data_IF_946478903537
#
_entry.id   IF_946478903537
#
_cell.length_a   1.000
_cell.length_b   1.000
_cell.length_c   1.000
_cell.angle_alpha   90.00
_cell.angle_beta   90.00
_cell.angle_gamma   90.00
#
_symmetry.space_group_name_H-M   'P 1'
#
loop_
_entity.id
_entity.type
_entity.pdbx_description
1 polymer ?
#
# COMPACT_ATOMS: atom_id res chain seq x y z
N UNK A 1 8.51 -19.68 8.52
CA UNK A 1 7.23 -20.53 8.60
C UNK A 1 6.52 -20.36 7.75
N UNK A 2 4.93 -21.46 7.60
CA UNK A 2 4.60 -21.22 6.79
C UNK A 2 3.22 -20.03 6.93
N UNK A 3 2.59 -20.23 8.43
CA UNK A 3 2.11 -19.78 9.03
C UNK A 3 2.01 -18.23 9.10
N UNK A 4 3.26 -17.80 9.37
CA UNK A 4 3.68 -16.03 9.49
C UNK A 4 3.56 -15.56 8.13
N UNK A 5 3.99 -16.85 7.08
CA UNK A 5 3.44 -15.96 5.61
C UNK A 5 2.45 -16.43 5.01
N UNK A 6 1.45 -17.04 5.52
CA UNK A 6 0.24 -16.90 5.30
C UNK A 6 -0.33 -15.70 6.04
N UNK A 7 0.08 -15.56 7.62
CA UNK A 7 -0.72 -14.24 7.69
C UNK A 7 -0.41 -12.97 6.99
N UNK A 8 0.65 -12.94 6.33
CA UNK A 8 1.27 -11.81 5.58
C UNK A 8 0.31 -11.92 4.27
N UNK A 9 -0.87 -12.81 3.42
CA UNK A 9 -1.43 -12.57 2.89
C UNK A 9 -2.63 -12.82 3.45
N UNK A 10 -3.18 -12.72 4.62
CA UNK A 10 -4.43 -12.30 5.20
C UNK A 10 -4.78 -10.55 4.97
N UNK A 11 -5.15 -10.12 4.46
CA UNK A 11 -5.88 -8.66 4.42
C UNK A 11 -6.20 -8.01 5.96
N UNK A 12 -6.74 -8.84 7.17
CA UNK A 12 -6.79 -8.56 8.70
C UNK A 12 -5.77 -8.44 9.14
N UNK A 13 -4.63 -9.94 9.04
CA UNK A 13 -3.33 -9.66 9.70
C UNK A 13 -2.20 -8.24 9.17
N UNK A 14 -2.72 -8.19 7.81
CA UNK A 14 -1.59 -7.42 7.32
C UNK A 14 -2.14 -6.11 6.23
N UNK A 15 -2.83 -5.07 6.75
CA UNK A 15 -3.81 -4.31 6.35
C UNK A 15 -2.82 -3.86 5.59
N UNK A 16 -3.17 -3.66 3.89
CA UNK A 16 -2.21 -2.19 3.24
C UNK A 16 -2.55 -1.21 3.26
N UNK A 17 -4.10 -0.78 3.40
CA UNK A 17 -4.50 0.22 3.46
C UNK A 17 -5.35 0.72 4.82
N UNK A 18 -6.05 1.93 4.80
CA UNK A 18 -6.90 2.03 5.69
C UNK A 18 -8.18 1.10 5.38
N UNK A 19 -8.58 1.16 4.27
CA UNK A 19 -9.57 0.23 4.04
C UNK A 19 -9.96 -0.81 2.72
N UNK A 20 -9.90 -1.60 3.30
CA UNK A 20 -10.30 -3.24 1.78
C UNK A 20 -11.28 -2.67 1.38
N UNK A 21 -11.87 -2.12 -0.34
CA UNK A 21 -12.47 -1.53 -0.66
C UNK A 21 -12.90 -2.95 -1.90
N UNK A 22 -12.36 -3.84 -2.43
CA UNK A 22 -13.08 -4.46 -3.33
C UNK A 22 -11.45 -5.64 -3.35
N UNK A 23 -12.33 -7.23 -3.62
CA UNK A 23 -11.42 -8.31 -3.47
C UNK A 23 -12.27 -9.14 -4.42
N UNK A 24 -11.43 -9.30 -5.51
CA UNK A 24 -11.81 -10.64 -6.00
C UNK A 24 -11.12 -12.11 -6.59
N UNK A 25 -10.83 -12.75 -7.14
CA UNK A 25 -9.65 -13.52 -7.72
C UNK A 25 -8.80 -12.95 -8.20
N UNK A 26 -8.18 -11.98 -8.95
CA UNK A 26 -7.11 -11.10 -10.06
C UNK A 26 -6.62 -9.78 -8.93
N UNK A 27 -7.84 -9.47 -8.08
CA UNK A 27 -7.10 -8.05 -7.32
C UNK A 27 -7.86 -7.97 -5.99
N UNK A 28 -6.89 -7.37 -5.13
CA UNK A 28 -7.17 -6.98 -4.05
C UNK A 28 -7.18 -4.98 -3.74
N UNK A 29 -8.35 -4.23 -3.60
CA UNK A 29 -8.40 -2.79 -3.88
C UNK A 29 -8.37 -2.02 -2.26
N UNK A 30 -7.21 -1.44 -2.11
CA UNK A 30 -7.64 -0.85 -0.56
C UNK A 30 -7.75 0.69 -0.90
N UNK A 31 -7.95 1.70 -0.06
CA UNK A 31 -7.61 3.13 0.02
C UNK A 31 -6.78 3.44 0.73
N UNK A 32 -5.99 4.12 1.04
CA UNK A 32 -5.24 4.97 2.13
C UNK A 32 -6.42 6.76 2.02
N UNK A 33 -6.97 6.55 3.36
CA UNK A 33 -7.57 8.48 3.55
C UNK A 33 -6.60 8.57 4.50
N UNK A 34 -5.93 9.89 4.72
CA UNK A 34 -5.32 10.16 6.16
C UNK A 34 -5.31 11.73 6.48
N UNK A 35 -5.84 11.88 7.29
CA UNK A 35 -5.86 13.19 7.54
C UNK A 35 -4.05 13.70 8.25
N UNK A 36 -4.28 15.05 7.99
CA UNK A 36 -3.10 15.74 8.44
C UNK A 36 -2.45 15.03 10.07
N UNK A 37 -1.21 14.26 9.97
CA UNK A 37 -1.13 13.20 11.04
C UNK A 37 -1.22 12.39 11.34
N UNK A 38 -2.26 11.58 10.49
CA UNK A 38 -2.95 10.21 11.01
C UNK A 38 -1.46 9.20 9.92
N UNK A 39 -1.66 8.33 10.56
CA UNK A 39 -0.59 7.03 9.87
C UNK A 39 -1.19 6.09 9.37
N UNK A 40 -1.15 5.58 8.40
CA UNK A 40 -1.37 3.98 7.86
C UNK A 40 -0.86 2.83 8.62
N UNK A 41 -1.21 1.50 8.55
CA UNK A 41 -0.34 0.85 9.68
C UNK A 41 0.38 0.68 8.42
N UNK A 42 1.47 -0.06 9.66
CA UNK A 42 2.62 -1.05 9.32
C UNK A 42 2.09 -2.16 8.03
N UNK A 43 2.71 -2.21 7.54
CA UNK A 43 2.46 -3.64 6.37
C UNK A 43 3.85 -3.97 5.25
N UNK A 44 3.96 -5.18 5.00
CA UNK A 44 4.60 -5.50 4.06
C UNK A 44 3.94 -5.80 2.73
N UNK A 45 4.42 -5.72 1.72
CA UNK A 45 3.92 -6.06 0.33
C UNK A 45 3.94 -7.19 -0.12
N UNK A 46 2.99 -8.27 -0.39
CA UNK A 46 3.13 -10.17 -0.66
C UNK A 46 2.98 -9.72 -1.87
N UNK A 47 2.45 -8.79 -2.40
CA UNK A 47 1.68 -8.75 -4.29
C UNK A 47 2.39 -7.70 -4.70
N UNK A 48 2.80 -7.70 -6.34
CA UNK A 48 2.76 -6.46 -7.17
C UNK A 48 1.55 -5.53 -6.91
N UNK A 49 1.73 -4.49 -7.12
CA UNK A 49 0.96 -3.40 -6.65
C UNK A 49 0.86 -2.08 -7.58
N UNK A 50 -0.03 -1.20 -7.70
CA UNK A 50 0.12 0.07 -8.01
C UNK A 50 -0.72 0.64 -7.50
N UNK A 51 -0.29 1.89 -6.94
CA UNK A 51 -0.78 3.18 -6.23
C UNK A 51 -1.35 4.46 -7.09
N UNK A 52 -2.62 4.67 -7.17
CA UNK A 52 -2.93 6.27 -7.67
C UNK A 52 -3.40 6.98 -6.70
N UNK A 53 -2.62 7.96 -6.83
CA UNK A 53 -2.71 9.38 -6.10
C UNK A 53 -4.37 10.23 -6.41
N UNK A 54 -5.24 10.22 -5.29
CA UNK A 54 -6.44 10.94 -5.86
C UNK A 54 -6.07 12.05 -4.87
N UNK A 55 -5.86 12.31 -3.59
CA UNK A 55 -6.26 13.64 -3.03
C UNK A 55 -3.96 13.90 -3.02
N UNK A 56 -3.82 14.71 -3.45
CA UNK A 56 -2.50 15.06 -3.05
C UNK A 56 -2.04 16.09 -1.73
N UNK A 57 -0.39 15.57 -1.72
CA UNK A 57 0.13 16.20 -0.33
C UNK A 57 1.41 15.62 -0.15
N UNK A 58 1.85 15.66 1.17
CA UNK A 58 3.21 15.26 1.51
C UNK A 58 2.98 14.06 2.36
N UNK A 59 3.74 13.22 2.21
CA UNK A 59 3.71 12.19 3.23
C UNK A 59 5.20 11.69 3.02
N UNK A 60 5.24 10.76 4.47
CA UNK A 60 6.27 9.93 4.56
C UNK A 60 6.34 8.84 4.99
N UNK A 61 7.32 7.81 4.25
CA UNK A 61 7.22 6.42 4.40
C UNK A 61 8.42 6.08 5.11
N UNK A 62 7.99 5.68 6.69
CA UNK A 62 8.89 5.30 7.47
C UNK A 62 9.29 3.52 7.05
N UNK A 63 10.24 3.16 6.90
CA UNK A 63 10.44 2.10 6.83
C UNK A 63 11.43 0.78 7.82
N UNK A 64 11.31 0.37 8.20
CA UNK A 64 11.51 -1.16 9.43
C UNK A 64 13.31 -0.60 9.57
N UNK A 65 13.91 -0.61 8.71
CA UNK A 65 15.02 -0.25 8.88
C UNK A 65 15.86 0.85 9.54
N UNK A 66 15.00 1.56 9.84
CA UNK A 66 14.81 3.27 10.55
C UNK A 66 14.55 4.06 9.46
N UNK A 67 15.07 3.77 7.80
CA UNK A 67 15.34 5.02 6.95
C UNK A 67 13.80 5.63 6.66
N UNK A 68 13.46 6.69 6.39
CA UNK A 68 12.63 7.67 6.19
C UNK A 68 12.18 7.99 4.51
N UNK A 69 11.69 8.24 3.92
CA UNK A 69 11.04 8.46 2.44
C UNK A 69 10.16 9.37 2.58
N UNK A 70 10.64 10.66 1.92
CA UNK A 70 9.69 11.96 1.79
C UNK A 70 8.99 12.19 0.64
N UNK A 71 7.77 12.30 0.10
CA UNK A 71 7.07 12.17 -1.52
C UNK A 71 6.27 13.14 -1.07
N UNK A 72 6.15 14.24 -2.55
CA UNK A 72 5.69 15.26 -2.47
C UNK A 72 4.83 14.86 -3.89
N UNK A 73 3.50 14.49 -3.28
CA UNK A 73 2.75 13.81 -4.22
C UNK A 73 1.30 14.58 -4.94
N UNK A 74 1.14 14.67 -6.23
CA UNK A 74 0.29 15.45 -6.56
C UNK A 74 -1.14 14.02 -7.43
N UNK A 75 -2.62 14.07 -7.53
CA UNK A 75 -3.68 13.89 -7.58
C UNK A 75 -3.11 13.36 -9.19
N UNK A 76 -3.08 11.75 -9.53
CA UNK A 76 -2.56 10.91 -10.37
C UNK A 76 -1.53 10.82 -10.93
N UNK A 77 -0.86 11.11 -9.49
CA UNK A 77 0.33 10.26 -9.68
C UNK A 77 0.45 9.22 -9.23
N UNK A 78 1.32 7.89 -10.30
CA UNK A 78 1.30 6.61 -10.20
C UNK A 78 2.37 6.31 -9.61
N UNK A 79 2.70 5.14 -8.71
CA UNK A 79 3.18 4.39 -8.23
C UNK A 79 2.95 3.45 -8.37
N UNK A 80 4.53 2.32 -8.90
CA UNK A 80 4.65 0.73 -8.79
C UNK A 80 5.38 0.13 -7.70
N UNK A 81 5.02 -0.86 -7.61
CA UNK A 81 5.74 -1.31 -6.32
C UNK A 81 5.39 -3.20 -6.45
N UNK A 82 6.87 -4.31 -6.08
CA UNK A 82 6.90 -5.11 -6.39
C UNK A 82 6.14 -6.09 -4.85
N UNK A 83 6.10 -7.07 -5.03
CA UNK A 83 6.34 -8.15 -3.39
C UNK A 83 7.35 -8.25 -2.85
N UNK A 84 7.65 -8.43 -1.62
CA UNK A 84 8.65 -8.54 -0.84
C UNK A 84 9.07 -7.50 -0.36
N UNK A 85 8.49 -6.50 -0.72
CA UNK A 85 9.15 -5.06 0.09
C UNK A 85 9.49 -5.13 1.02
N UNK A 86 10.58 -4.15 1.63
CA UNK A 86 10.62 -4.02 3.51
C UNK A 86 9.65 -3.50 4.04
N UNK A 87 8.78 -3.66 5.20
CA UNK A 87 8.03 -3.41 6.23
C UNK A 87 8.06 -1.81 6.26
N UNK A 88 6.51 -1.30 5.97
CA UNK A 88 6.81 0.38 6.14
C UNK A 88 5.31 0.53 6.64
N UNK A 89 5.42 1.66 7.00
CA UNK A 89 4.00 2.41 6.89
C UNK A 89 4.41 4.14 6.43
N UNK A 90 3.49 4.48 6.36
CA UNK A 90 3.01 5.84 5.94
C UNK A 90 2.35 6.68 6.59
N UNK A 91 2.69 7.93 6.66
CA UNK A 91 2.49 9.16 7.50
C UNK A 91 2.08 10.30 6.46
N UNK A 92 1.09 11.25 7.10
CA UNK A 92 0.81 12.33 6.24
C UNK A 92 1.30 13.95 7.17
N UNK A 93 2.29 14.04 6.67
CA UNK A 93 3.50 14.97 6.97
C UNK A 93 2.64 16.54 6.25
N UNK A 94 1.53 16.87 5.63
CA UNK A 94 1.34 17.98 5.53
C UNK A 94 -0.19 18.20 5.95
N UNK A 95 -0.51 19.53 5.31
CA UNK A 95 -1.75 19.78 6.10
C UNK A 95 -3.21 20.05 5.53
N UNK A 96 -2.97 18.99 4.70
CA UNK A 96 -4.31 18.54 3.65
C UNK A 96 -4.46 16.75 4.01
N UNK A 97 -5.59 16.16 3.68
CA UNK A 97 -6.53 15.36 3.55
C UNK A 97 -5.57 14.60 2.71
N UNK A 98 -4.22 13.17 2.69
CA UNK A 98 -4.30 12.73 1.59
C UNK A 98 -5.15 11.37 1.46
N UNK A 99 -4.88 10.82 -0.23
CA UNK A 99 -6.07 10.11 -0.55
C UNK A 99 -5.25 9.16 -1.78
N UNK A 100 -5.09 7.74 -1.19
CA UNK A 100 -4.66 6.93 -2.81
C UNK A 100 -5.36 5.91 -2.74
N UNK A 101 -5.51 5.03 -3.95
CA UNK A 101 -6.04 3.55 -3.78
C UNK A 101 -4.99 3.17 -4.40
N UNK A 102 -4.90 1.55 -3.44
CA UNK A 102 -3.80 1.07 -3.94
C UNK A 102 -4.64 -0.54 -4.76
N UNK A 103 -4.07 -0.86 -6.11
CA UNK A 103 -4.47 -2.62 -6.49
C UNK A 103 -3.37 -3.09 -6.89
N UNK A 104 -3.56 -4.26 -5.42
CA UNK A 104 -3.01 -5.35 -5.85
C UNK A 104 -2.94 -6.39 -6.71
N UNK A 105 -2.30 -7.29 -7.81
CA UNK A 105 -2.51 -7.83 -7.85
C UNK A 105 -1.67 -9.62 -7.79
N UNK A 106 -3.48 -10.24 -7.53
CA UNK A 106 -3.17 -11.51 -7.17
C UNK A 106 -2.41 -12.74 -8.43
N UNK A 107 -3.00 -12.51 -9.83
CA UNK A 107 -2.99 -13.18 -10.81
C UNK A 107 -1.58 -13.36 -11.50
N UNK A 108 -0.50 -13.01 -10.71
CA UNK A 108 0.36 -13.41 -11.51
C UNK A 108 0.78 -15.21 -12.30
N UNK A 109 0.33 -15.88 -12.03
CA UNK A 109 0.17 -16.77 -12.90
C UNK A 109 -0.68 -16.54 -13.75
N UNK A 110 -1.58 -15.74 -14.20
CA UNK A 110 -2.20 -15.74 -15.41
C UNK A 110 -0.94 -15.34 -16.53
N UNK A 111 0.15 -14.52 -16.25
CA UNK A 111 0.66 -14.87 -17.17
C UNK A 111 1.57 -15.97 -18.25
N UNK A 112 1.66 -16.57 -17.18
CA UNK A 112 1.99 -18.15 -17.71
C UNK A 112 1.46 -18.36 -18.82
N UNK A 113 -0.09 -18.56 -18.07
CA UNK A 113 -1.03 -19.44 -19.08
C UNK A 113 -0.77 -18.30 -20.66
N UNK A 114 -0.27 -16.69 -20.71
CA UNK A 114 -0.59 -16.05 -21.89
C UNK A 114 0.22 -16.27 -22.77
#
# INVERSE_FOLDING_TARGET
MTAARDSLHDPGANPIGTALVFEDDLVRIWRIDLQPGADAPWHTHVLDYTTVVVQGGVVERENDDGSVDRFELEPGDVMHGKDGTIRHMVRNVGDTTFANVIVEVKGTQLRVGG
#
